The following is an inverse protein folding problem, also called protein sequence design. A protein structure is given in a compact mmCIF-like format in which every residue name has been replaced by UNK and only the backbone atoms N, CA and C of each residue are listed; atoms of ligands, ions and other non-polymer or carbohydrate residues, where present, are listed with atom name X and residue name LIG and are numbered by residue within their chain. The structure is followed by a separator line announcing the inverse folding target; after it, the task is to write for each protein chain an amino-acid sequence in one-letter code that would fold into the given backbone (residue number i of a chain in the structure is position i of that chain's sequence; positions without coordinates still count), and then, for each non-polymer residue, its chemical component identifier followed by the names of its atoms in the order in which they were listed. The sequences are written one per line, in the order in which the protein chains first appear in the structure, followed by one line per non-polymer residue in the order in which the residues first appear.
data_IF_451667299527
#
_entry.id   IF_451667299527
#
_cell.length_a   1.000
_cell.length_b   1.000
_cell.length_c   1.000
_cell.angle_alpha   90.00
_cell.angle_beta   90.00
_cell.angle_gamma   90.00
#
_symmetry.space_group_name_H-M   'P 1'
#
loop_
_entity.id
_entity.type
_entity.pdbx_description
1 polymer ?
#
# COMPACT_ATOMS: atom_id res chain seq x y z
N UNK A 1 9.95 3.84 -13.89
CA UNK A 1 9.12 5.51 -14.03
C UNK A 1 7.66 5.30 -14.74
N UNK A 2 6.59 5.89 -13.87
CA UNK A 2 5.41 6.03 -14.41
C UNK A 2 5.40 7.27 -15.67
N UNK A 3 4.67 6.41 -16.90
CA UNK A 3 4.68 7.30 -18.35
C UNK A 3 3.50 8.46 -18.05
N UNK A 4 2.83 8.71 -17.33
CA UNK A 4 2.15 10.13 -17.52
C UNK A 4 2.60 10.62 -15.75
N UNK A 5 2.80 11.62 -15.59
CA UNK A 5 3.26 12.40 -14.34
C UNK A 5 1.95 13.65 -14.26
N UNK A 6 1.52 13.89 -13.21
CA UNK A 6 0.61 15.17 -12.83
C UNK A 6 1.02 15.64 -11.58
N UNK A 7 1.72 16.65 -11.80
CA UNK A 7 1.91 17.53 -10.71
C UNK A 7 0.65 18.46 -9.93
N UNK A 8 0.92 18.15 -8.55
CA UNK A 8 -0.16 18.77 -7.76
C UNK A 8 0.27 19.74 -7.28
N UNK A 9 -0.59 21.08 -7.08
CA UNK A 9 -0.44 22.45 -6.20
C UNK A 9 0.59 23.12 -6.53
N UNK A 10 0.93 23.53 -7.85
CA UNK A 10 1.89 24.14 -8.54
C UNK A 10 1.91 25.37 -8.15
N UNK A 11 0.30 25.71 -7.59
CA UNK A 11 0.77 27.44 -7.28
C UNK A 11 0.65 27.42 -5.57
N UNK A 12 -0.35 26.03 -5.05
CA UNK A 12 -0.03 26.26 -3.29
C UNK A 12 1.24 25.99 -2.83
N UNK A 13 1.69 24.58 -3.15
CA UNK A 13 3.19 24.40 -2.75
C UNK A 13 4.44 24.59 -3.92
N UNK A 14 4.35 25.24 -4.83
CA UNK A 14 5.22 25.96 -5.54
C UNK A 14 6.15 24.66 -6.20
N UNK A 15 5.98 23.80 -5.81
CA UNK A 15 6.67 22.13 -5.73
C UNK A 15 7.67 21.95 -5.02
N UNK A 16 7.52 22.51 -3.56
CA UNK A 16 8.31 21.81 -2.85
C UNK A 16 7.43 20.87 -1.58
N UNK A 17 6.35 20.65 -2.26
CA UNK A 17 5.29 19.42 -1.50
C UNK A 17 4.95 19.86 -0.53
N UNK A 18 4.44 19.40 0.43
CA UNK A 18 2.73 19.50 1.65
C UNK A 18 3.51 19.65 2.97
N UNK A 19 4.73 19.60 3.00
CA UNK A 19 5.56 19.62 4.05
C UNK A 19 5.00 19.40 5.59
N UNK A 20 4.12 17.78 4.89
CA UNK A 20 3.69 16.81 6.16
C UNK A 20 2.12 17.37 6.58
N UNK A 21 1.85 18.39 6.31
CA UNK A 21 0.38 18.84 6.13
C UNK A 21 -0.84 17.96 5.52
N UNK A 22 -2.00 17.64 5.65
CA UNK A 22 -2.81 16.93 4.92
C UNK A 22 -3.67 17.80 4.32
N UNK A 23 -4.20 19.26 5.09
CA UNK A 23 -4.77 20.25 4.38
C UNK A 23 -4.16 20.36 3.38
N UNK A 24 -3.05 21.02 3.27
CA UNK A 24 -2.13 21.60 2.05
C UNK A 24 -2.12 20.52 0.77
N UNK A 25 -1.78 19.57 1.53
CA UNK A 25 -2.05 17.41 0.56
C UNK A 25 -3.59 17.95 -0.33
N UNK A 26 -4.27 18.21 0.39
CA UNK A 26 -6.13 18.27 -0.17
C UNK A 26 -5.77 19.24 -1.10
N UNK A 27 -5.46 20.65 -0.83
CA UNK A 27 -6.12 21.81 -1.65
C UNK A 27 -5.03 21.96 -2.68
N UNK A 28 -3.58 20.93 -2.50
CA UNK A 28 -2.80 20.90 -4.11
C UNK A 28 -3.58 20.03 -5.04
N UNK A 29 -4.29 19.11 -4.34
CA UNK A 29 -5.62 17.85 -5.46
C UNK A 29 -6.15 18.74 -5.93
N UNK A 30 -7.21 19.55 -5.18
CA UNK A 30 -8.51 20.11 -5.59
C UNK A 30 -7.99 21.79 -6.44
N UNK A 31 -6.79 21.54 -7.01
CA UNK A 31 -6.06 22.94 -7.43
C UNK A 31 -5.89 22.05 -8.60
N UNK A 32 -5.51 20.99 -8.83
CA UNK A 32 -5.26 20.28 -9.77
C UNK A 32 -6.36 19.10 -10.23
N UNK A 33 -7.66 19.36 -9.99
CA UNK A 33 -8.55 18.36 -10.07
C UNK A 33 -8.97 18.38 -11.56
N UNK A 34 -8.69 18.86 -12.37
CA UNK A 34 -9.08 18.50 -13.98
C UNK A 34 -7.83 18.12 -14.49
N UNK A 35 -6.53 18.00 -14.29
CA UNK A 35 -5.43 17.77 -14.57
C UNK A 35 -5.63 16.03 -14.24
N UNK A 36 -6.32 15.94 -12.88
CA UNK A 36 -6.56 14.52 -12.52
C UNK A 36 -7.43 13.44 -13.31
N UNK A 37 -8.95 14.49 -13.20
CA UNK A 37 -10.01 13.95 -14.13
C UNK A 37 -9.44 13.60 -15.35
N UNK A 38 -8.60 14.19 -16.05
CA UNK A 38 -7.94 13.93 -17.78
C UNK A 38 -7.55 12.60 -16.94
N UNK A 39 -6.17 12.48 -16.03
CA UNK A 39 -5.28 11.26 -16.54
C UNK A 39 -6.71 9.68 -15.96
N UNK A 40 -7.78 10.23 -15.29
CA UNK A 40 -8.28 8.50 -15.21
C UNK A 40 -9.62 9.03 -15.74
N UNK A 41 -9.48 9.65 -17.25
CA UNK A 41 -10.44 9.09 -18.06
C UNK A 41 -10.43 7.63 -18.72
N UNK A 42 -11.18 7.19 -18.55
CA UNK A 42 -11.81 5.40 -19.57
C UNK A 42 -11.15 4.62 -18.65
N UNK A 43 -10.68 4.78 -17.44
CA UNK A 43 -10.10 3.92 -16.44
C UNK A 43 -11.53 3.41 -15.51
N UNK A 44 -11.79 2.28 -16.10
CA UNK A 44 -12.58 1.42 -15.98
C UNK A 44 -12.63 1.25 -14.06
N UNK A 45 -11.16 0.62 -13.37
CA UNK A 45 -10.67 0.20 -12.45
C UNK A 45 -9.47 1.08 -12.21
N UNK A 46 -9.86 1.79 -10.84
CA UNK A 46 -8.50 2.40 -10.09
C UNK A 46 -7.51 2.07 -9.39
N UNK A 47 -6.49 1.72 -9.02
CA UNK A 47 -5.76 1.22 -8.10
C UNK A 47 -4.48 2.44 -7.26
N UNK A 48 -5.13 2.69 -6.01
CA UNK A 48 -4.47 3.91 -5.62
C UNK A 48 -3.35 3.16 -4.75
N UNK A 49 -1.79 3.75 -4.52
CA UNK A 49 -0.97 3.39 -3.88
C UNK A 49 -0.54 4.74 -3.47
N UNK A 50 -0.75 4.44 -1.93
CA UNK A 50 -0.12 5.72 -1.34
C UNK A 50 0.24 5.22 0.09
N UNK A 51 0.89 6.48 0.52
CA UNK A 51 1.69 6.39 2.25
C UNK A 51 0.81 7.34 2.84
N UNK A 52 0.36 6.83 4.07
CA UNK A 52 -0.72 7.30 5.08
C UNK A 52 0.33 8.01 6.05
N UNK A 53 -0.26 9.29 7.10
CA UNK A 53 0.52 9.28 7.53
C UNK A 53 1.64 10.99 7.07
N UNK A 54 1.57 11.15 6.04
CA UNK A 54 2.53 12.21 5.38
C UNK A 54 1.29 13.62 4.55
N UNK A 55 2.06 14.59 4.44
CA UNK A 55 0.62 15.74 3.74
C UNK A 55 0.29 14.98 2.66
N UNK A 56 1.25 15.22 1.36
CA UNK A 56 0.25 14.97 -0.30
C UNK A 56 -0.18 13.52 0.19
N UNK A 57 -0.08 12.57 0.64
CA UNK A 57 -0.35 10.83 0.51
C UNK A 57 -1.82 10.89 1.38
N UNK A 58 -1.82 11.72 2.55
CA UNK A 58 -3.18 11.32 3.53
C UNK A 58 -3.74 12.76 2.80
N UNK A 59 -3.84 13.46 2.47
CA UNK A 59 -4.54 14.78 2.28
C UNK A 59 -5.42 14.74 0.57
N UNK A 60 -4.24 14.66 -0.56
CA UNK A 60 -4.85 14.09 -1.95
C UNK A 60 -5.29 13.07 -2.57
N UNK A 61 -4.65 11.99 -1.70
CA UNK A 61 -5.00 10.49 -2.24
C UNK A 61 -6.85 10.05 -1.55
N UNK A 62 -7.31 10.50 -0.44
CA UNK A 62 -8.46 10.87 -0.74
C UNK A 62 -9.93 11.03 -1.58
N UNK A 63 -8.81 12.38 -1.69
CA UNK A 63 -9.68 13.24 -2.86
C UNK A 63 -9.75 12.47 -4.46
N UNK A 64 -8.55 12.23 -4.27
CA UNK A 64 -8.31 11.57 -6.12
C UNK A 64 -9.27 10.30 -5.98
N UNK A 65 -9.64 9.16 -4.81
CA UNK A 65 -10.50 8.48 -4.86
C UNK A 65 -12.02 8.74 -5.00
N UNK A 66 -12.32 10.15 -4.73
CA UNK A 66 -13.31 10.86 -4.67
C UNK A 66 -13.71 10.76 -6.26
N UNK A 67 -12.99 11.70 -7.14
CA UNK A 67 -13.23 11.94 -8.55
C UNK A 67 -13.07 11.04 -9.31
N UNK A 68 -12.16 9.98 -8.64
CA UNK A 68 -12.51 8.48 -9.76
C UNK A 68 -13.75 7.75 -9.46
N UNK A 69 -14.22 8.06 -8.13
CA UNK A 69 -15.89 7.30 -8.09
C UNK A 69 -16.90 7.96 -8.66
N UNK A 70 -16.74 9.49 -8.89
CA UNK A 70 -17.78 10.43 -9.48
C UNK A 70 -17.48 10.06 -11.10
N UNK A 71 -16.36 9.85 -11.25
CA UNK A 71 -16.25 9.41 -13.23
C UNK A 71 -16.58 8.15 -13.19
N UNK A 72 -16.76 7.33 -12.31
CA UNK A 72 -17.93 5.75 -12.16
C UNK A 72 -16.96 4.41 -12.25
N UNK A 73 -15.85 4.99 -12.13
CA UNK A 73 -14.48 4.06 -11.62
C UNK A 73 -14.84 3.29 -10.42
N UNK A 74 -14.34 2.09 -10.25
CA UNK A 74 -13.99 1.17 -8.96
C UNK A 74 -12.47 1.21 -8.73
N UNK A 75 -12.62 1.74 -7.53
CA UNK A 75 -11.38 2.06 -6.70
C UNK A 75 -11.16 1.44 -5.72
N UNK A 76 -10.00 0.98 -5.88
CA UNK A 76 -9.07 0.18 -4.50
C UNK A 76 -7.75 1.01 -4.37
N UNK A 77 -7.89 1.06 -3.05
CA UNK A 77 -6.75 1.87 -2.35
C UNK A 77 -5.66 0.94 -1.24
N UNK A 78 -4.18 0.61 -1.71
CA UNK A 78 -3.03 0.49 -1.22
C UNK A 78 -2.96 1.40 -0.15
N UNK A 79 -3.19 1.30 1.17
CA UNK A 79 -2.09 2.10 1.71
C UNK A 79 -1.37 1.50 2.97
N UNK A 80 -0.37 2.51 3.17
CA UNK A 80 0.71 1.83 3.76
C UNK A 80 0.63 3.17 5.31
N UNK A 81 0.50 2.38 6.19
CA UNK A 81 0.55 3.14 8.03
C UNK A 81 2.03 2.99 8.04
N UNK A 82 2.83 4.63 8.47
CA UNK A 82 3.80 4.74 9.18
C UNK A 82 4.32 3.69 10.21
N UNK A 83 5.51 3.99 9.83
CA UNK A 83 6.44 3.09 11.68
C UNK A 83 5.58 3.52 12.77
N UNK A 84 5.94 2.40 14.00
CA UNK A 84 5.76 3.74 15.18
C UNK A 84 6.31 4.52 15.79
N UNK A 85 7.71 4.18 14.89
CA UNK A 85 8.98 5.38 15.43
C UNK A 85 9.05 6.90 14.75
N UNK A 86 7.62 6.96 13.81
CA UNK A 86 7.73 8.14 12.96
C UNK A 86 6.61 9.25 13.96
N UNK A 87 6.46 8.52 14.93
CA UNK A 87 5.61 9.75 15.76
C UNK A 87 4.24 9.42 15.87
N UNK A 88 3.26 9.74 16.97
CA UNK A 88 2.03 10.35 17.27
C UNK A 88 1.56 11.02 16.06
N UNK A 89 2.00 12.10 15.65
CA UNK A 89 1.67 13.04 14.80
C UNK A 89 0.92 12.38 13.39
N UNK A 90 1.99 11.91 12.70
CA UNK A 90 1.80 10.89 11.60
C UNK A 90 1.00 9.65 11.64
N UNK A 91 1.19 9.24 12.64
CA UNK A 91 -0.10 7.93 13.24
C UNK A 91 -1.66 8.65 13.42
N UNK A 92 -1.58 9.50 13.77
CA UNK A 92 -3.38 10.18 13.72
C UNK A 92 -3.42 11.00 12.25
N UNK A 93 -2.64 11.50 11.97
CA UNK A 93 -2.78 11.69 10.52
C UNK A 93 -3.09 10.48 9.13
N UNK A 94 -2.15 9.60 9.63
CA UNK A 94 -2.65 8.19 8.74
C UNK A 94 -4.56 7.61 8.97
N UNK A 95 -4.37 7.42 10.11
CA UNK A 95 -5.60 6.70 10.71
C UNK A 95 -7.27 8.09 10.12
N UNK A 96 -6.95 9.71 10.41
CA UNK A 96 -7.95 10.55 9.94
C UNK A 96 -7.67 9.96 8.13
N UNK A 97 -6.84 9.71 7.37
CA UNK A 97 -6.88 9.49 6.26
C UNK A 97 -7.52 8.20 5.63
N UNK A 98 -7.24 7.53 6.40
CA UNK A 98 -7.88 5.46 6.77
C UNK A 98 -9.39 6.18 6.29
N UNK A 99 -9.55 6.94 7.47
CA UNK A 99 -11.49 6.73 7.77
C UNK A 99 -11.61 7.29 6.38
N UNK A 100 -11.36 8.66 5.75
CA UNK A 100 -11.82 8.88 4.74
C UNK A 100 -11.99 8.16 3.16
N UNK A 101 -10.58 7.12 3.38
CA UNK A 101 -10.21 6.32 2.37
C UNK A 101 -11.35 5.15 2.50
N UNK A 102 -12.15 4.29 3.67
CA UNK A 102 -13.28 3.66 3.71
C UNK A 102 -14.67 4.17 3.78
N UNK A 103 -14.62 5.21 3.75
CA UNK A 103 -15.71 6.07 3.37
C UNK A 103 -16.02 6.28 1.83
N UNK A 104 -14.75 6.37 1.19
CA UNK A 104 -15.19 6.96 -0.25
C UNK A 104 -14.63 5.73 -1.52
N UNK A 105 -13.52 4.85 -1.24
CA UNK A 105 -12.84 3.60 -2.13
C UNK A 105 -14.06 2.42 -1.57
N UNK A 106 -13.84 1.81 -2.84
CA UNK A 106 -15.15 0.51 -2.80
C UNK A 106 -13.92 -1.01 -2.09
N UNK A 107 -13.12 -0.41 -1.86
CA UNK A 107 -11.99 -1.70 -1.16
C UNK A 107 -10.93 -0.99 -0.86
N UNK A 108 -9.94 -0.84 0.52
CA UNK A 108 -8.50 -0.35 1.23
C UNK A 108 -8.37 -1.44 2.21
N UNK A 109 -6.73 -1.60 1.18
CA UNK A 109 -6.13 -2.80 1.96
C UNK A 109 -4.70 -1.73 2.70
N UNK A 110 -4.89 -2.38 3.61
CA UNK A 110 -3.68 -1.50 4.60
C UNK A 110 -2.83 -2.40 4.68
N UNK A 111 -1.37 -1.60 4.73
CA UNK A 111 -0.05 -2.24 4.63
C UNK A 111 0.16 -1.59 6.20
N UNK A 112 0.49 -2.13 7.78
CA UNK A 112 1.41 -1.40 8.69
C UNK A 112 3.18 -1.95 8.17
N UNK A 113 3.72 -0.52 8.11
CA UNK A 113 5.27 -0.69 8.51
C UNK A 113 5.67 -1.51 9.18
N UNK A 114 5.20 -1.53 10.09
CA UNK A 114 5.88 -2.32 11.51
C UNK A 114 6.11 -3.83 11.34
N UNK A 115 4.67 -4.16 10.91
CA UNK A 115 4.51 -5.61 10.19
C UNK A 115 5.66 -6.01 9.03
N UNK A 116 5.62 -4.68 8.16
CA UNK A 116 6.51 -5.17 6.69
C UNK A 116 8.07 -5.25 7.38
N UNK A 117 8.23 -4.33 8.36
CA UNK A 117 9.78 -4.34 8.86
C UNK A 117 10.45 -6.12 9.43
N UNK A 118 9.33 -6.32 10.21
CA UNK A 118 9.49 -7.63 11.12
C UNK A 118 10.36 -8.65 10.05
N UNK A 119 10.41 -8.52 8.49
CA UNK A 119 10.75 -9.58 7.33
C UNK A 119 12.39 -9.22 7.37
N UNK A 120 12.75 -7.58 7.63
CA UNK A 120 13.92 -7.62 7.41
C UNK A 120 14.92 -7.70 8.26
N UNK A 121 16.06 -8.28 8.49
CA UNK A 121 17.00 -8.59 8.77
C UNK A 121 17.07 -7.36 10.34
N UNK A 122 17.64 -7.72 11.63
CA UNK A 122 17.66 -6.67 12.26
C UNK A 122 19.23 -5.32 12.15
N UNK A 123 19.85 -6.20 11.06
CA UNK A 123 20.84 -5.32 10.31
C UNK A 123 21.16 -4.92 9.78
N UNK A 124 19.77 -4.82 8.92
CA UNK A 124 19.23 -4.02 7.67
C UNK A 124 19.39 -2.88 7.13
N UNK A 125 19.76 -1.85 6.50
CA UNK A 125 19.49 -0.55 6.69
C UNK A 125 18.04 -0.07 6.52
N UNK A 126 17.90 1.03 6.53
CA UNK A 126 16.30 1.08 6.34
C UNK A 126 15.73 1.19 5.09
N UNK A 127 17.23 1.59 4.04
CA UNK A 127 16.43 1.40 2.75
C UNK A 127 15.96 0.13 1.93
N UNK A 128 16.73 -1.30 2.82
CA UNK A 128 16.18 -2.51 2.50
C UNK A 128 14.67 -2.57 3.02
N UNK A 129 14.73 -2.03 4.39
CA UNK A 129 13.09 -2.64 4.87
C UNK A 129 11.86 -2.09 3.94
N UNK A 130 12.54 -0.33 3.31
CA UNK A 130 11.51 0.18 2.57
C UNK A 130 11.37 -0.89 0.93
N UNK A 131 12.70 -1.34 0.72
CA UNK A 131 12.21 -1.88 -0.54
C UNK A 131 11.54 -3.09 -0.59
N UNK A 132 11.88 -4.13 0.31
CA UNK A 132 10.93 -5.21 0.86
C UNK A 132 9.65 -4.70 1.23
N UNK A 133 9.17 -3.90 1.55
CA UNK A 133 7.62 -3.11 1.51
C UNK A 133 6.84 -2.89 0.26
N UNK A 134 7.97 -2.17 -0.79
CA UNK A 134 7.51 -1.63 -1.82
C UNK A 134 7.50 -3.23 -2.55
N UNK A 135 8.42 -4.23 -2.65
CA UNK A 135 8.09 -5.57 -3.34
C UNK A 135 6.73 -5.85 -2.91
N UNK A 136 6.41 -5.82 -1.69
CA UNK A 136 5.49 -6.48 -1.20
C UNK A 136 3.93 -6.03 -1.63
N UNK A 137 3.84 -4.80 -1.65
CA UNK A 137 3.01 -3.92 -1.96
C UNK A 137 2.65 -4.19 -3.62
N UNK A 138 4.15 -4.52 -4.24
CA UNK A 138 3.96 -4.58 -5.75
C UNK A 138 3.74 -5.94 -6.10
N UNK A 139 4.00 -6.59 -5.35
CA UNK A 139 3.26 -8.05 -5.43
C UNK A 139 1.95 -8.17 -5.40
N UNK A 140 1.21 -7.44 -3.95
CA UNK A 140 0.08 -7.97 -3.58
C UNK A 140 -1.13 -6.60 -4.97
N UNK A 141 -0.73 -5.59 -5.20
CA UNK A 141 -1.21 -5.40 -6.22
C UNK A 141 -1.49 -6.05 -7.83
N UNK A 142 -0.19 -6.60 -7.87
CA UNK A 142 0.08 -7.69 -9.24
C UNK A 142 -1.30 -8.95 -8.97
N UNK A 143 -1.09 -9.57 -7.89
CA UNK A 143 -1.79 -10.48 -8.08
C UNK A 143 -3.51 -9.89 -7.70
N UNK A 144 -4.03 -9.07 -7.21
CA UNK A 144 -5.09 -8.77 -7.42
C UNK A 144 -5.73 -8.30 -8.96
N UNK A 145 -4.29 -7.70 -9.50
CA UNK A 145 -4.60 -7.34 -11.09
C UNK A 145 -4.98 -8.42 -11.80
N UNK A 146 -3.68 -9.32 -11.82
CA UNK A 146 -3.78 -11.04 -12.23
C UNK A 146 -5.20 -11.65 -12.02
N UNK A 147 -5.92 -11.62 -10.89
CA UNK A 147 -7.17 -12.10 -10.32
C UNK A 147 -8.14 -11.80 -11.77
N UNK A 148 -8.31 -10.15 -11.57
CA UNK A 148 -9.34 -9.70 -12.70
C UNK A 148 -9.30 -9.63 -13.65
N UNK A 149 -8.04 -9.75 -14.54
CA UNK A 149 -7.62 -9.67 -16.10
C UNK A 149 -7.70 -11.59 -16.52
N UNK A 150 -7.09 -11.98 -16.08
CA UNK A 150 -7.24 -13.60 -16.32
C UNK A 150 -7.90 -14.67 -15.71
N UNK A 151 -8.92 -14.84 -16.33
CA UNK A 151 -9.98 -15.56 -16.40
C UNK A 151 -9.42 -16.93 -16.27
N UNK A 152 -9.52 -17.20 -14.64
CA UNK A 152 -8.49 -18.25 -14.46
C UNK A 152 -10.30 -19.62 -14.89
N UNK A 153 -9.82 -21.12 -14.60
CA UNK A 153 -10.26 -21.88 -14.61
C UNK A 153 -12.03 -21.94 -13.85
N UNK A 154 -11.67 -21.40 -12.66
CA UNK A 154 -12.43 -21.51 -11.17
C UNK A 154 -12.53 -19.96 -11.02
N UNK A 155 -13.42 -19.17 -11.10
CA UNK A 155 -13.30 -17.40 -11.86
C UNK A 155 -13.75 -16.84 -10.42
N UNK A 156 -12.99 -16.22 -9.63
CA UNK A 156 -13.62 -15.31 -8.86
C UNK A 156 -14.25 -13.90 -9.25
N UNK A 157 -14.98 -13.09 -8.79
CA UNK A 157 -16.12 -12.22 -9.19
C UNK A 157 -14.78 -10.81 -8.50
N UNK A 158 -14.61 -9.57 -9.33
CA UNK A 158 -14.79 -8.56 -8.66
C UNK A 158 -15.71 -8.61 -7.58
N UNK A 159 -16.43 -9.19 -7.30
CA UNK A 159 -17.78 -8.63 -5.72
C UNK A 159 -17.37 -9.91 -5.37
N UNK A 160 -16.84 -10.36 -5.15
CA UNK A 160 -15.92 -11.81 -4.24
C UNK A 160 -14.55 -11.23 -3.72
N UNK A 161 -13.81 -10.32 -4.49
CA UNK A 161 -12.91 -9.71 -3.98
C UNK A 161 -12.94 -8.50 -3.31
N UNK A 162 -14.30 -7.59 -3.52
CA UNK A 162 -15.05 -6.58 -3.30
C UNK A 162 -15.78 -7.19 -1.77
N UNK A 163 -16.49 -8.14 -1.52
CA UNK A 163 -16.72 -9.17 -0.09
C UNK A 163 -15.71 -9.33 1.02
N UNK A 164 -14.57 -9.94 0.45
CA UNK A 164 -13.46 -10.12 1.34
C UNK A 164 -12.79 -8.83 1.47
N UNK A 165 -12.90 -7.59 1.17
CA UNK A 165 -11.90 -6.69 1.33
C UNK A 165 -13.25 -5.37 1.81
N UNK A 166 -14.44 -5.68 2.51
CA UNK A 166 -15.40 -4.65 2.67
C UNK A 166 -15.84 -4.50 3.92
N UNK A 167 -14.34 -4.81 4.76
CA UNK A 167 -13.93 -4.12 6.74
C UNK A 167 -13.62 -2.97 6.63
N UNK A 168 -14.19 -1.95 7.28
CA UNK A 168 -14.46 -0.71 7.17
C UNK A 168 -13.18 -0.04 8.13
N UNK A 169 -12.20 -1.14 8.54
CA UNK A 169 -10.85 -0.30 8.70
C UNK A 169 -10.22 -1.92 9.63
N UNK A 170 -10.36 -2.87 8.29
CA UNK A 170 -9.45 -4.22 8.77
C UNK A 170 -8.12 -3.75 8.20
N UNK A 171 -6.78 -5.15 9.01
CA UNK A 171 -5.65 -4.92 9.25
C UNK A 171 -5.97 -6.16 7.53
N UNK A 172 -5.55 -5.93 6.64
CA UNK A 172 -5.23 -6.62 5.30
C UNK A 172 -4.05 -7.94 5.98
N UNK A 173 -4.50 -9.04 5.75
CA UNK A 173 -4.03 -10.57 5.82
C UNK A 173 -3.63 -10.65 4.16
N UNK A 174 -2.34 -10.74 4.00
CA UNK A 174 -1.70 -11.00 2.91
C UNK A 174 -0.54 -11.97 2.52
N UNK A 175 -0.91 -13.14 2.06
CA UNK A 175 -0.11 -14.29 1.71
C UNK A 175 0.35 -14.46 0.31
N UNK A 176 1.64 -14.72 0.15
CA UNK A 176 1.87 -15.26 -1.22
C UNK A 176 3.04 -16.28 -1.22
N UNK A 177 2.75 -17.13 -1.79
CA UNK A 177 3.86 -18.10 -1.93
C UNK A 177 4.24 -18.61 -3.28
N UNK A 178 5.30 -19.26 -4.04
CA UNK A 178 5.72 -19.56 -4.77
C UNK A 178 6.54 -20.90 -5.40
N UNK A 179 6.44 -22.39 -5.34
CA UNK A 179 7.33 -23.28 -5.99
C UNK A 179 7.38 -23.88 -7.04
N UNK A 180 8.15 -24.37 -6.99
CA UNK A 180 8.80 -25.35 -8.75
C UNK A 180 9.22 -27.08 -7.74
N UNK A 181 8.81 -27.29 -6.81
CA UNK A 181 9.24 -28.28 -6.14
C UNK A 181 8.37 -29.35 -5.94
N UNK A 182 8.40 -30.78 -5.83
CA UNK A 182 7.99 -31.65 -6.11
C UNK A 182 6.66 -31.83 -5.31
N UNK A 183 6.63 -31.29 -4.25
CA UNK A 183 5.60 -30.93 -3.19
C UNK A 183 4.73 -29.18 -3.38
N UNK A 184 5.14 -28.68 -4.80
CA UNK A 184 5.11 -27.23 -4.95
C UNK A 184 3.29 -26.49 -4.18
N UNK A 185 2.71 -27.85 -4.47
CA UNK A 185 1.24 -26.77 -3.68
C UNK A 185 1.78 -26.69 -2.34
N UNK A 186 2.19 -27.79 -1.19
CA UNK A 186 2.28 -27.65 0.12
C UNK A 186 3.87 -26.03 0.18
N UNK A 187 4.56 -26.40 -0.39
CA UNK A 187 5.43 -25.36 -0.27
C UNK A 187 4.93 -23.74 -0.61
N UNK A 188 4.46 -23.69 -1.14
CA UNK A 188 3.77 -22.69 -1.50
C UNK A 188 2.92 -22.24 -0.94
N UNK A 189 1.98 -22.67 0.12
CA UNK A 189 1.41 -22.50 0.51
C UNK A 189 1.82 -22.03 1.95
N UNK A 190 2.33 -23.26 2.24
CA UNK A 190 3.71 -23.20 3.58
C UNK A 190 4.59 -21.22 3.77
N UNK A 191 4.96 -21.06 2.59
CA UNK A 191 5.65 -19.80 1.82
C UNK A 191 4.35 -18.36 1.88
N UNK A 192 3.22 -18.79 1.82
CA UNK A 192 1.93 -17.78 1.75
C UNK A 192 1.80 -17.26 3.26
N UNK A 193 1.57 -18.72 4.25
CA UNK A 193 1.32 -18.43 5.74
C UNK A 193 2.59 -17.97 6.30
N UNK A 194 3.73 -18.23 5.83
CA UNK A 194 4.90 -17.86 7.01
C UNK A 194 5.15 -16.29 6.85
N UNK A 195 4.27 -15.87 5.48
CA UNK A 195 4.52 -14.23 5.43
C UNK A 195 3.96 -13.34 6.87
N UNK A 196 4.67 -12.37 7.24
CA UNK A 196 4.31 -12.20 8.37
C UNK A 196 2.99 -10.99 8.34
N UNK A 197 2.44 -10.84 6.99
CA UNK A 197 1.33 -9.84 6.78
C UNK A 197 0.24 -11.06 7.08
N UNK A 198 0.87 -12.32 7.42
CA UNK A 198 -0.42 -12.94 7.75
C UNK A 198 -0.02 -13.86 8.80
N UNK A 199 0.41 -12.99 10.10
CA UNK A 199 0.50 -13.43 11.37
C UNK A 199 0.79 -14.93 11.57
N UNK A 200 1.63 -15.38 10.79
CA UNK A 200 1.90 -16.58 10.65
C UNK A 200 0.16 -17.76 10.35
N UNK A 201 -0.52 -17.47 9.67
CA UNK A 201 -1.72 -18.01 9.67
C UNK A 201 -2.69 -17.97 10.88
N UNK A 202 -2.45 -17.42 11.81
CA UNK A 202 -3.61 -17.42 12.88
C UNK A 202 -4.40 -16.48 12.89
N UNK A 203 -4.45 -15.60 12.63
CA UNK A 203 -5.63 -14.08 11.98
C UNK A 203 -6.51 -14.83 10.87
N UNK A 204 -6.21 -15.50 10.46
CA UNK A 204 -6.76 -16.18 9.46
C UNK A 204 -8.39 -17.06 10.09
N UNK A 205 -7.91 -17.37 11.35
CA UNK A 205 -9.33 -18.09 12.42
C UNK A 205 -9.91 -16.97 12.18
N UNK A 206 -9.98 -16.03 12.12
CA UNK A 206 -10.77 -14.61 12.84
C UNK A 206 -10.85 -13.89 11.67
N UNK A 207 -10.88 -14.17 10.78
CA UNK A 207 -11.28 -13.91 9.64
C UNK A 207 -12.70 -14.29 8.71
N UNK A 208 -13.57 -13.43 8.32
CA UNK A 208 -14.99 -13.26 8.25
C UNK A 208 -15.12 -14.00 7.01
N UNK A 209 -14.01 -14.25 5.73
CA UNK A 209 -13.88 -14.19 4.32
C UNK A 209 -12.04 -13.87 3.87
N UNK A 210 -11.88 -15.38 3.45
CA UNK A 210 -10.52 -15.62 2.47
C UNK A 210 -11.19 -15.63 1.44
N UNK A 211 -10.38 -15.55 0.76
CA UNK A 211 -9.62 -14.80 -0.84
C UNK A 211 -8.92 -15.77 -1.18
N UNK A 212 -8.82 -16.68 -1.87
CA UNK A 212 -7.40 -18.12 -2.25
C UNK A 212 -7.70 -18.04 -4.05
N UNK A 213 -6.49 -17.40 -4.26
CA UNK A 213 -6.40 -17.94 -6.20
C UNK A 213 -4.99 -18.65 -6.08
N UNK A 214 -4.95 -19.54 -6.61
CA UNK A 214 -4.29 -20.99 -6.91
C UNK A 214 -3.93 -19.92 -8.40
N UNK A 215 -2.27 -20.21 -8.72
CA UNK A 215 -2.48 -20.11 -9.93
C UNK A 215 -1.17 -20.74 -10.40
N UNK A 216 -1.04 -21.85 -11.68
CA UNK A 216 -0.02 -22.81 -12.18
C UNK A 216 -0.18 -22.89 -13.44
N UNK A 217 0.79 -23.25 -14.01
CA UNK A 217 1.17 -24.28 -15.35
C UNK A 217 0.24 -24.99 -15.89
N UNK A 218 0.47 -25.44 -17.16
CA UNK A 218 -0.88 -26.07 -17.88
C UNK A 218 -0.81 -27.33 -17.19
N UNK A 219 0.64 -27.76 -15.94
CA UNK A 219 0.68 -29.38 -15.54
C UNK A 219 -0.19 -29.11 -14.23
N UNK A 220 -0.72 -27.85 -13.59
CA UNK A 220 -1.20 -28.13 -12.56
C UNK A 220 -2.40 -29.09 -12.56
N UNK A 221 -2.18 -30.25 -11.47
CA UNK A 221 -3.66 -30.83 -11.04
C UNK A 221 -4.59 -30.89 -10.59
N UNK A 222 -5.88 -31.44 -10.27
CA UNK A 222 -6.81 -31.32 -8.64
C UNK A 222 -6.33 -31.61 -7.61
N UNK A 223 -5.60 -32.68 -7.60
CA UNK A 223 -4.92 -33.39 -6.45
C UNK A 223 -3.75 -32.24 -5.25
N UNK A 224 -3.27 -31.69 -6.30
CA UNK A 224 -2.56 -30.14 -6.19
C UNK A 224 -3.52 -29.41 -5.34
N UNK A 225 -4.60 -28.50 -5.91
CA UNK A 225 -5.50 -28.15 -5.60
C UNK A 225 -6.21 -28.36 -4.11
N UNK A 226 -6.90 -30.07 -4.06
CA UNK A 226 -7.49 -30.36 -3.05
C UNK A 226 -6.58 -30.52 -1.39
N UNK A 227 -5.50 -30.94 -1.83
CA UNK A 227 -4.13 -30.53 -0.44
C UNK A 227 -3.91 -29.26 -0.29
N UNK A 228 -4.04 -28.76 -1.10
CA UNK A 228 -3.67 -27.07 -0.58
C UNK A 228 -4.73 -26.64 0.31
N UNK A 229 -6.29 -26.58 -0.58
CA UNK A 229 -7.29 -26.19 0.36
C UNK A 229 -7.58 -26.96 1.67
N UNK A 230 -7.48 -28.23 1.88
CA UNK A 230 -7.44 -29.17 2.94
C UNK A 230 -6.07 -28.29 3.98
N UNK A 231 -4.89 -28.08 3.44
CA UNK A 231 -4.19 -27.39 4.67
C UNK A 231 -4.43 -26.35 5.20
N UNK A 232 -5.10 -25.26 4.29
CA UNK A 232 -5.71 -24.35 4.26
C UNK A 232 -6.92 -23.91 5.20
N UNK A 233 -7.63 -25.24 5.03
CA UNK A 233 -9.20 -25.63 5.92
C UNK A 233 -8.69 -26.18 7.20
N UNK A 234 -7.24 -26.22 8.13
CA UNK A 234 -7.08 -26.31 9.45
C UNK A 234 -6.31 -24.89 9.94
N UNK A 235 -6.29 -24.01 9.01
CA UNK A 235 -6.01 -22.74 9.47
C UNK A 235 -7.24 -21.44 9.77
N UNK A 236 -7.99 -21.84 9.08
CA UNK A 236 -9.90 -21.02 9.43
C UNK A 236 -11.18 -22.03 9.94
N UNK A 237 -11.53 -20.49 10.46
CA UNK A 237 -12.94 -21.08 11.11
C UNK A 237 -13.72 -22.07 9.81
N UNK A 238 -14.77 -22.94 10.42
CA UNK A 238 -15.72 -23.49 9.97
C UNK A 238 -16.57 -22.83 9.14
N UNK A 239 -17.12 -21.35 9.96
CA UNK A 239 -17.58 -20.17 9.75
C UNK A 239 -17.21 -19.20 8.54
N UNK A 240 -15.47 -19.07 8.47
CA UNK A 240 -15.08 -18.34 7.23
C UNK A 240 -15.59 -18.59 5.81
N UNK A 241 -16.44 -17.69 5.24
CA UNK A 241 -16.13 -18.03 3.66
C UNK A 241 -15.05 -17.77 2.98
N UNK A 242 -14.65 -19.01 2.11
CA UNK A 242 -13.37 -19.31 1.24
C UNK A 242 -14.16 -18.82 0.01
N UNK A 243 -13.35 -17.95 -0.79
CA UNK A 243 -13.73 -17.85 -2.12
C UNK A 243 -12.78 -18.09 -2.65
N UNK A 244 -13.04 -19.54 -3.48
CA UNK A 244 -11.69 -19.60 -4.08
C UNK A 244 -11.37 -20.11 -5.74
N UNK A 245 -10.48 -19.71 -6.32
CA UNK A 245 -10.35 -19.20 -7.63
C UNK A 245 -9.09 -19.89 -8.27
N UNK A 246 -9.19 -20.48 -9.22
CA UNK A 246 -7.81 -21.50 -9.97
C UNK A 246 -7.27 -20.56 -11.11
N UNK A 247 -6.31 -20.03 -11.57
CA UNK A 247 -6.00 -20.01 -13.18
C UNK A 247 -4.67 -20.45 -13.63
N UNK A 248 -4.94 -20.96 -14.80
CA UNK A 248 -3.46 -21.66 -15.78
C UNK A 248 -2.64 -20.15 -16.74
N UNK A 249 -1.48 -20.64 -16.24
CA UNK A 249 -0.49 -19.52 -16.54
C UNK A 249 0.71 -20.40 -17.53
N UNK A 250 0.22 -20.28 -19.18
CA UNK A 250 1.67 -21.06 -20.03
C UNK A 250 3.19 -20.44 -19.11
N UNK A 251 3.27 -19.43 -19.02
CA UNK A 251 4.19 -18.45 -18.50
C UNK A 251 5.00 -18.73 -17.47
N UNK A 252 4.45 -19.61 -15.96
CA UNK A 252 4.81 -20.35 -15.21
C UNK A 252 5.31 -21.54 -15.09
N UNK A 253 5.40 -22.47 -16.43
CA UNK A 253 6.01 -23.28 -16.27
C UNK A 253 6.09 -24.51 -15.71
N UNK A 254 6.34 -25.17 -14.95
CA UNK A 254 6.44 -26.10 -13.56
C UNK A 254 6.14 -25.22 -12.22
N UNK A 255 5.88 -23.82 -12.24
CA UNK A 255 5.72 -23.24 -11.18
C UNK A 255 4.03 -23.05 -11.09
N UNK A 256 3.65 -23.28 -9.56
CA UNK A 256 2.16 -23.20 -8.52
C UNK A 256 2.68 -21.91 -7.55
N UNK A 257 2.27 -21.11 -7.94
CA UNK A 257 1.50 -19.85 -6.73
C UNK A 257 0.24 -19.63 -5.84
N UNK A 258 0.54 -19.34 -4.80
CA UNK A 258 -1.16 -18.79 -4.15
C UNK A 258 -0.96 -17.98 -3.57
N UNK A 259 -1.90 -16.70 -3.60
CA UNK A 259 -2.51 -15.80 -3.36
C UNK A 259 -3.61 -15.84 -2.51
N UNK A 260 -3.32 -15.79 -1.20
CA UNK A 260 -4.62 -15.66 0.51
C UNK A 260 -4.39 -14.07 0.76
N UNK A 261 -5.81 -13.82 0.39
CA UNK A 261 -6.27 -12.16 0.88
C UNK A 261 -7.31 -12.28 1.80
N UNK A 262 -7.28 -11.68 2.94
CA UNK A 262 -8.11 -11.52 3.52
C UNK A 262 -8.08 -10.21 4.24
N UNK A 263 -9.40 -9.84 4.79
CA UNK A 263 -9.93 -8.51 5.66
C UNK A 263 -10.22 -8.64 6.93
N UNK A 264 -9.31 -9.04 8.21
CA UNK A 264 -10.06 -8.40 9.64
C UNK A 264 -10.58 -7.50 9.60
N UNK A 265 -11.73 -7.36 10.42
CA UNK A 265 -12.13 -6.51 11.42
C UNK A 265 -11.28 -5.87 12.47
N UNK A 266 -11.22 -4.82 12.41
CA UNK A 266 -9.82 -3.83 13.81
C UNK A 266 -11.32 -4.52 14.66
N UNK A 267 -10.84 -5.49 15.74
CA UNK A 267 -11.23 -5.22 17.32
C UNK A 267 -11.55 -3.92 17.67
N UNK A 268 -12.29 -3.13 17.92
CA UNK A 268 -12.58 -2.27 18.70
C UNK A 268 -12.27 -2.03 20.32
N UNK A 269 -10.75 -2.59 20.54
CA UNK A 269 -10.05 -2.42 21.67
C UNK A 269 -10.13 -1.03 22.01
N UNK A 270 -10.99 -0.33 22.93
CA UNK A 270 -10.48 0.60 23.72
C UNK A 270 -10.41 1.68 23.25
N UNK A 271 -11.50 2.80 22.54
CA UNK A 271 -11.86 4.08 22.84
C UNK A 271 -12.74 4.36 24.48
N UNK A 272 -12.65 4.80 25.58
CA UNK A 272 -13.38 4.63 26.53
C UNK A 272 -14.46 6.06 25.82
N UNK A 273 -15.55 5.63 25.96
CA UNK A 273 -17.05 6.13 25.15
C UNK A 273 -17.20 7.12 26.07
N UNK A 274 -16.48 7.80 26.90
CA UNK A 274 -16.93 8.93 27.95
C UNK A 274 -16.07 10.52 27.66
N UNK A 275 -15.97 10.69 26.45
CA UNK A 275 -15.37 11.77 26.28
C UNK A 275 -16.74 12.71 25.45
N UNK A 276 -17.50 12.09 25.18
CA UNK A 276 -18.50 12.58 24.71
C UNK A 276 -20.05 12.72 25.49
N UNK A 277 -20.11 12.44 25.87
CA UNK A 277 -21.70 12.19 27.16
C UNK A 277 -21.98 13.82 28.06
N UNK A 278 -20.58 14.95 27.83
CA UNK A 278 -21.03 15.96 28.93
C UNK A 278 -21.14 17.51 28.25
N UNK A 279 -21.92 16.77 27.31
CA UNK A 279 -22.35 18.32 26.53
C UNK A 279 -23.70 18.32 26.39
N UNK A 280 -25.04 17.65 26.98
CA UNK A 280 -26.02 17.84 27.61
C UNK A 280 -26.28 18.47 28.78
N UNK A 281 -25.81 19.19 29.05
CA UNK A 281 -26.22 20.14 30.71
C UNK A 281 -26.66 21.32 30.68
N UNK A 282 -27.10 22.01 29.30
CA UNK A 282 -27.31 23.35 29.47
C UNK A 282 -28.89 23.48 30.15
N UNK A 283 -28.78 24.42 31.02
CA UNK A 283 -30.27 24.53 31.67
C UNK A 283 -31.51 25.12 30.94
N UNK A 284 -32.30 24.45 31.12
CA UNK A 284 -33.48 24.74 30.40
C UNK A 284 -33.89 26.42 30.60
N UNK A 285 -33.92 27.29 29.93
CA UNK A 285 -34.76 28.70 30.02
C UNK A 285 -36.36 28.48 30.23
N UNK A 286 -37.12 29.33 31.10
CA UNK A 286 -38.56 28.67 31.06
C UNK A 286 -39.23 29.74 30.20
N UNK A 287 -40.54 28.98 29.31
CA UNK A 287 -41.24 29.73 28.23
C UNK A 287 -42.40 30.62 28.98
N UNK A 288 -42.04 31.95 27.97
CA UNK A 288 -42.83 32.98 28.17
C UNK A 288 -44.01 33.33 27.36
N UNK A 289 -45.19 33.07 27.74
CA UNK A 289 -46.41 32.65 26.96
C UNK A 289 -46.85 34.24 27.07
N UNK A 290 -47.15 34.93 25.92
CA UNK A 290 -48.80 36.08 25.69
C UNK A 290 -48.41 37.58 26.17
N UNK A 291 -48.27 38.52 25.01
CA UNK A 291 -49.24 39.31 24.46
C UNK A 291 -48.78 40.28 23.02
N UNK A 292 -50.47 40.44 22.51
CA UNK A 292 -50.49 40.53 21.05
C UNK A 292 -49.98 42.31 21.09
N UNK A 293 -49.83 42.52 20.06
CA UNK A 293 -50.08 43.55 18.77
C UNK A 293 -49.48 43.90 17.55
N UNK A 294 -49.84 43.56 15.99
CA UNK A 294 -50.84 44.61 15.17
C UNK A 294 -50.01 44.34 14.44
N UNK A 295 -49.88 44.06 13.31
CA UNK A 295 -49.52 44.74 12.22
C UNK A 295 -49.27 44.07 10.77
N UNK A 296 -50.42 44.00 9.89
CA UNK A 296 -50.35 43.98 8.81
C UNK A 296 -49.70 44.13 7.77
N UNK A 297 -49.22 42.94 6.76
CA UNK A 297 -48.85 43.38 5.30
C UNK A 297 -48.85 42.04 5.04
N UNK A 298 -49.88 42.22 3.87
CA UNK A 298 -50.17 40.68 2.64
C UNK A 298 -48.84 41.36 1.48
N UNK A 299 -48.35 40.09 0.74
CA UNK A 299 -48.19 39.94 -0.18
C UNK A 299 -47.51 38.88 -0.60
N UNK A 300 -48.63 38.05 -1.40
CA UNK A 300 -49.12 37.09 -2.49
C UNK A 300 -48.26 36.13 -3.42
N UNK A 301 -48.55 35.02 -3.31
CA UNK A 301 -48.00 33.96 -3.73
C UNK A 301 -48.13 33.66 -5.18
N UNK A 302 -46.83 34.28 -5.90
CA UNK A 302 -47.24 33.23 -7.41
C UNK A 302 -46.59 32.43 -7.66
N UNK A 303 -47.40 31.31 -8.11
CA UNK A 303 -47.68 29.45 -8.54
C UNK A 303 -46.76 29.20 -9.86
N UNK A 304 -45.75 28.64 -9.60
CA UNK A 304 -45.15 27.53 -10.75
C UNK A 304 -46.13 27.18 -11.57
N UNK A 305 -45.54 27.39 -13.02
CA UNK A 305 -46.48 27.33 -14.38
C UNK A 305 -46.60 25.74 -14.85
N UNK A 306 -47.79 25.03 -15.39
CA UNK A 306 -47.67 23.33 -15.63
C UNK A 306 -47.14 23.36 -16.80
N UNK A 307 -46.96 21.94 -17.27
CA UNK A 307 -45.97 21.50 -18.73
C UNK A 307 -46.88 21.60 -19.84
N UNK A 308 -46.43 21.54 -21.11
CA UNK A 308 -46.82 21.81 -22.48
C UNK A 308 -46.59 20.98 -22.89
N UNK A 309 -47.08 19.97 -23.36
CA UNK A 309 -47.40 18.72 -24.14
C UNK A 309 -47.08 18.77 -25.98
N UNK A 310 -46.33 18.13 -26.89
CA UNK A 310 -46.88 17.80 -27.97
C UNK A 310 -46.05 18.02 -29.23
N UNK A 311 -44.63 17.62 -29.51
CA UNK A 311 -45.07 17.53 -31.17
C UNK A 311 -43.85 16.21 -31.41
N UNK A 312 -44.19 15.73 -32.45
CA UNK A 312 -43.60 14.57 -33.12
C UNK A 312 -42.98 15.05 -34.16
N UNK A 313 -42.11 13.50 -34.93
CA UNK A 313 -40.46 14.00 -35.28
C UNK A 313 -40.64 14.10 -36.85
N UNK A 314 -39.55 14.39 -37.10
CA UNK A 314 -38.77 14.32 -38.69
C UNK A 314 -37.39 14.70 -38.26
N UNK A 315 -36.37 14.22 -38.86
CA UNK A 315 -36.04 13.29 -40.39
C UNK A 315 -34.92 12.87 -40.06
N UNK A 316 -35.02 11.31 -40.93
CA UNK A 316 -33.60 11.11 -41.34
C UNK A 316 -33.17 11.22 -42.95
N UNK A 317 -31.57 11.78 -42.78
CA UNK A 317 -30.94 11.68 -44.05
C UNK A 317 -30.01 10.67 -44.30
N UNK A 318 -29.58 9.95 -45.29
CA UNK A 318 -28.77 8.83 -45.29
C UNK A 318 -27.20 9.34 -46.18
N UNK A 319 -26.30 8.25 -45.25
CA UNK A 319 -24.46 8.03 -46.29
C UNK A 319 -24.01 8.77 -46.86
N UNK A 320 -23.03 8.93 -46.38
CA UNK A 320 -21.90 8.80 -47.50
C UNK A 320 -20.82 7.71 -47.23
N UNK A 321 -20.34 7.14 -48.46
CA UNK A 321 -19.23 6.09 -48.07
C UNK A 321 -18.12 6.23 -49.04
N UNK A 322 -17.07 5.82 -49.18
CA UNK A 322 -16.25 5.15 -50.28
C UNK A 322 -14.97 6.36 -50.42
N UNK A 323 -13.77 6.66 -50.03
CA UNK A 323 -12.53 5.59 -50.54
C UNK A 323 -11.21 6.39 -50.65
N UNK A 324 -9.96 5.98 -50.49
CA UNK A 324 -9.33 4.99 -50.25
C UNK A 324 -7.71 5.24 -50.25
N UNK A 325 -7.29 4.49 -49.79
CA UNK A 325 -5.70 4.26 -49.55
C UNK A 325 -4.42 5.31 -49.68
N UNK A 326 -3.58 5.22 -48.65
CA UNK A 326 -2.23 5.56 -48.27
C UNK A 326 -1.80 4.86 -47.91
N UNK A 327 -0.66 4.29 -48.78
CA UNK A 327 -0.01 3.24 -48.20
C UNK A 327 1.48 3.73 -47.79
N UNK A 328 2.05 4.02 -46.61
CA UNK A 328 3.61 4.00 -46.39
C UNK A 328 4.01 2.65 -46.00
N UNK A 329 5.74 2.45 -46.63
CA UNK A 329 6.33 1.09 -46.24
C UNK A 329 6.87 0.70 -45.00
N UNK A 330 7.09 -0.61 -44.83
CA UNK A 330 7.61 -0.87 -43.52
C UNK A 330 8.64 -0.58 -43.50
N UNK A 331 9.04 -0.15 -42.07
CA UNK A 331 10.25 0.78 -41.22
C UNK A 331 10.95 -1.17 -41.11
N UNK A 332 12.31 -1.21 -41.66
CA UNK A 332 13.41 -1.78 -41.29
C UNK A 332 13.88 -2.06 -40.03
N UNK A 333 13.67 -3.64 -39.59
CA UNK A 333 14.21 -3.92 -38.36
C UNK A 333 15.88 -3.91 -38.45
N UNK A 334 16.62 -2.69 -37.43
CA UNK A 334 17.75 -3.03 -37.52
C UNK A 334 18.12 -4.15 -36.42
N UNK A 335 19.02 -5.27 -36.88
CA UNK A 335 19.43 -6.26 -36.29
C UNK A 335 20.57 -5.82 -35.48
N UNK A 336 19.82 -5.88 -33.77
CA UNK A 336 21.42 -5.82 -32.98
C UNK A 336 22.05 -7.21 -32.22
N UNK A 337 23.08 -7.52 -32.32
CA UNK A 337 23.54 -8.52 -32.42
C UNK A 337 23.46 -8.78 -30.82
N UNK A 338 23.39 -10.54 -30.61
CA UNK A 338 23.47 -11.21 -29.11
C UNK A 338 24.97 -11.04 -29.00
N UNK A 339 25.72 -11.19 -28.05
CA UNK A 339 26.79 -11.11 -27.39
C UNK A 339 26.91 -12.81 -26.59
N UNK A 340 26.95 -13.55 -27.10
CA UNK A 340 27.39 -14.92 -26.56
C UNK A 340 27.68 -14.80 -24.90
N UNK A 341 27.85 -15.86 -23.77
CA UNK A 341 27.66 -15.67 -22.38
C UNK A 341 29.38 -16.48 -22.28
N UNK A 342 29.88 -15.28 -21.66
CA UNK A 342 31.06 -15.27 -20.90
C UNK A 342 30.47 -16.63 -19.63
N UNK A 343 31.66 -17.58 -19.49
CA UNK A 343 31.64 -18.25 -18.68
C UNK A 343 32.89 -17.82 -17.34
N UNK A 344 32.25 -17.59 -16.29
CA UNK A 344 33.13 -17.61 -15.16
C UNK A 344 32.49 -18.56 -14.25
N UNK A 345 33.52 -19.58 -14.45
CA UNK A 345 33.68 -20.82 -13.23
C UNK A 345 34.42 -20.58 -11.90
N UNK A 346 33.49 -21.29 -10.99
CA UNK A 346 33.77 -21.06 -9.49
C UNK A 346 35.01 -21.41 -9.02
N UNK A 347 35.67 -20.33 -8.24
CA UNK A 347 36.98 -21.58 -7.30
C UNK A 347 36.27 -21.81 -6.06
N UNK A 348 36.95 -22.92 -5.47
CA UNK A 348 36.61 -23.52 -4.41
C UNK A 348 37.12 -22.77 -3.29
N UNK A 349 36.27 -22.92 -1.70
CA UNK A 349 36.84 -22.78 -0.66
C UNK A 349 37.24 -23.96 -0.05
N UNK A 350 38.51 -24.00 0.73
CA UNK A 350 38.71 -24.91 1.82
C UNK A 350 38.10 -25.14 2.77
N UNK A 351 37.96 -26.29 3.58
CA UNK A 351 36.91 -27.28 4.18
C UNK A 351 37.56 -26.67 5.98
N UNK A 352 36.17 -26.18 6.61
CA UNK A 352 35.99 -26.38 7.70
C UNK A 352 37.22 -27.07 9.03
N UNK A 353 37.13 -26.45 10.33
CA UNK A 353 36.92 -26.39 11.49
C UNK A 353 36.02 -26.81 12.73
N UNK A 354 35.85 -27.59 13.16
CA UNK A 354 34.77 -27.43 14.61
C UNK A 354 35.82 -27.07 15.84
N UNK A 355 34.78 -26.51 16.19
CA UNK A 355 35.10 -26.07 18.09
C UNK A 355 33.43 -26.08 18.71
N UNK A 356 34.29 -26.73 19.86
CA UNK A 356 32.92 -27.08 21.03
C UNK A 356 32.41 -26.40 21.99
N UNK A 357 31.25 -26.43 22.53
CA UNK A 357 30.68 -25.94 23.60
C UNK A 357 30.97 -25.91 24.47
N UNK A 358 31.39 -24.74 25.69
CA UNK A 358 31.32 -24.80 27.07
C UNK A 358 29.77 -24.39 27.86
N UNK A 359 29.44 -25.59 28.75
CA UNK A 359 28.32 -24.96 29.40
C UNK A 359 28.39 -24.09 30.28
N UNK A 360 27.69 -23.79 31.04
CA UNK A 360 27.07 -22.71 31.67
C UNK A 360 27.46 -22.89 32.68
N UNK A 361 27.54 -21.63 33.83
CA UNK A 361 27.88 -21.16 34.94
C UNK A 361 27.72 -19.37 35.18
N UNK A 362 26.55 -19.43 36.17
CA UNK A 362 25.62 -18.16 37.05
C UNK A 362 26.66 -17.44 37.59
N UNK A 363 26.61 -16.05 36.96
CA UNK A 363 27.61 -14.85 38.04
C UNK A 363 26.68 -13.59 37.85
N UNK A 364 26.50 -13.17 39.38
CA UNK A 364 25.50 -12.56 39.51
C UNK A 364 26.43 -11.06 38.77
N UNK A 365 25.07 -10.53 37.97
CA UNK A 365 25.87 -8.66 37.45
C UNK A 365 26.34 -7.83 38.90
N UNK A 366 27.75 -7.61 38.73
CA UNK A 366 27.65 -6.27 39.51
C UNK A 366 27.80 -5.43 38.77
N UNK A 367 27.22 -4.12 39.24
CA UNK A 367 27.02 -2.64 38.24
C UNK A 367 28.64 -1.90 38.54
N UNK A 368 29.55 -2.13 37.84
CA UNK A 368 30.79 -1.47 37.85
C UNK A 368 30.48 0.44 37.57
N UNK A 369 30.63 0.79 37.86
CA UNK A 369 30.94 2.45 37.72
C UNK A 369 31.68 2.88 36.79
N UNK A 370 31.46 3.31 35.56
CA UNK A 370 32.51 3.30 34.73
C UNK A 370 33.32 5.17 34.38
N UNK A 371 34.50 4.35 35.14
CA UNK A 371 35.24 6.07 35.30
C UNK A 371 35.84 6.66 33.76
N UNK A 372 35.24 7.70 33.19
CA UNK A 372 35.68 8.12 32.08
C UNK A 372 36.88 9.00 32.27
N UNK A 373 38.23 8.91 31.51
CA UNK A 373 39.66 9.36 31.31
C UNK A 373 39.24 10.17 30.37
N UNK A 374 39.45 11.82 30.35
CA UNK A 374 39.47 11.99 29.02
C UNK A 374 40.34 11.36 28.11
N UNK A 375 40.02 10.54 26.84
CA UNK A 375 40.82 10.38 25.95
C UNK A 375 41.11 11.46 25.33
N UNK A 376 42.27 11.64 24.98
CA UNK A 376 42.61 13.14 23.97
C UNK A 376 42.17 12.42 22.29
N UNK A 377 41.18 13.59 22.20
CA UNK A 377 40.47 13.40 20.47
C UNK A 377 41.69 13.51 19.43
N UNK A 378 42.09 12.76 18.38
CA UNK A 378 42.52 13.13 17.47
C UNK A 378 43.68 11.52 16.52
N UNK A 379 43.70 10.65 17.39
CA UNK A 379 44.16 9.88 16.54
C UNK A 379 43.43 8.17 16.67
N UNK A 380 43.19 7.80 15.40
CA UNK A 380 42.78 6.45 15.26
C UNK A 380 44.18 5.49 15.50
N UNK A 381 43.77 4.41 16.47
CA UNK A 381 45.09 3.74 16.86
C UNK A 381 45.56 2.60 15.59
N UNK A 382 45.11 2.55 14.43
CA UNK A 382 45.30 1.48 13.49
C UNK A 382 45.12 1.96 12.22
N UNK A 383 45.78 3.15 11.72
CA UNK A 383 45.54 3.64 10.36
C UNK A 383 46.94 4.96 10.51
N UNK A 384 47.42 4.21 9.31
CA UNK A 384 48.65 5.27 8.85
C UNK A 384 48.21 6.27 8.43
N UNK A 385 49.23 7.39 8.34
CA UNK A 385 48.42 9.19 8.26
C UNK A 385 48.62 9.77 7.00
N UNK A 386 47.41 10.19 6.51
CA UNK A 386 47.53 10.48 5.21
C UNK A 386 48.14 11.78 4.58
N UNK A 387 49.68 12.21 4.69
CA UNK A 387 50.24 12.79 4.47
C UNK A 387 50.25 13.38 2.77
N UNK A 388 50.04 14.70 2.81
CA UNK A 388 49.95 15.25 1.56
C UNK A 388 50.51 16.50 1.29
N UNK A 389 51.96 17.02 0.47
CA UNK A 389 52.91 17.96 0.70
C UNK A 389 53.57 17.87 2.06
N UNK A 390 53.56 17.14 2.95
CA UNK A 390 54.35 17.37 4.06
C UNK A 390 53.06 17.42 5.04
N UNK A 391 51.80 18.21 5.08
CA UNK A 391 50.85 18.18 6.19
C UNK A 391 50.03 16.77 6.27
N UNK A 392 49.49 16.45 7.61
CA UNK A 392 48.86 15.46 8.32
C UNK A 392 47.11 15.86 7.99
N UNK A 393 46.54 15.29 6.43
CA UNK A 393 45.22 15.79 6.65
C UNK A 393 44.08 15.00 7.92
N UNK A 394 44.78 14.26 8.69
CA UNK A 394 43.76 13.38 9.60
C UNK A 394 43.76 14.68 10.92
N UNK A 395 44.92 15.50 11.01
CA UNK A 395 44.54 16.39 11.95
C UNK A 395 43.36 17.84 11.45
N UNK A 396 42.31 17.85 12.01
CA UNK A 396 41.30 19.15 11.71
C UNK A 396 42.07 20.71 11.65
N UNK A 397 41.54 21.34 11.06
CA UNK A 397 42.58 22.40 10.09
C UNK A 397 42.68 23.34 11.48
N UNK A 398 41.71 23.45 12.19
CA UNK A 398 41.95 24.20 13.18
C UNK A 398 43.45 24.13 13.96
N UNK A 399 43.62 22.97 14.43
CA UNK A 399 44.54 22.57 14.82
C UNK A 399 46.06 22.41 14.17
N UNK A 400 45.99 22.33 12.72
CA UNK A 400 47.10 22.60 12.26
C UNK A 400 47.56 24.08 11.76
N UNK A 401 46.36 25.14 11.50
CA UNK A 401 46.38 26.00 11.63
C UNK A 401 46.34 27.10 12.90
N UNK A 402 46.97 26.40 14.78
CA UNK A 402 46.88 27.00 15.40
C UNK A 402 46.11 28.43 15.74
N UNK A 403 44.82 27.96 14.88
CA UNK A 403 43.71 28.71 15.70
C UNK A 403 42.37 28.47 16.98
N UNK A 404 43.30 29.42 18.03
CA UNK A 404 42.20 28.98 19.13
C UNK A 404 40.95 29.13 19.39
N UNK A 405 40.35 28.62 18.88
CA UNK A 405 38.19 28.34 19.07
C UNK A 405 38.03 28.63 20.27
N UNK A 406 37.55 29.66 20.34
CA UNK A 406 37.06 30.63 21.86
C UNK A 406 35.03 29.54 22.14
#
# INVERSE_FOLDING_TARGET
MAPHKVQLGRSVTRGLGAGGDPELGYQAAVESADEIREALVDARMIFICTGLGGGTGSGAAPYIAQLAREAGSLVVAFATLPFAFEGKRRGAQARDALARFNEIANAVICFENDQMGDMVAPKAGIHQAFATADSMISQSVRSIVNLIQRPGLIRIGFDDLLAALRSRNGRCLFGFGESDSDNRAHDALAQALKNPLMDRGRMLADAARVLVQVAGGPGMTLSEVEILMQELGRHVNEQTQILFGTAVDGRMGDRLSVTIISSLAADEDSIPEQVYRDQSSMPAMPPVWGQSEGGSLKTDIESEPTPVEGSQPAEAIPIDESAPVDTAPPLTAPVLNKPEPRLITPQPKPARMKEEKPSEKNVQAKQEVLQFEPVTRGRFEKSEPTIVEGEDLDVPTYLRKNIKVK
#
